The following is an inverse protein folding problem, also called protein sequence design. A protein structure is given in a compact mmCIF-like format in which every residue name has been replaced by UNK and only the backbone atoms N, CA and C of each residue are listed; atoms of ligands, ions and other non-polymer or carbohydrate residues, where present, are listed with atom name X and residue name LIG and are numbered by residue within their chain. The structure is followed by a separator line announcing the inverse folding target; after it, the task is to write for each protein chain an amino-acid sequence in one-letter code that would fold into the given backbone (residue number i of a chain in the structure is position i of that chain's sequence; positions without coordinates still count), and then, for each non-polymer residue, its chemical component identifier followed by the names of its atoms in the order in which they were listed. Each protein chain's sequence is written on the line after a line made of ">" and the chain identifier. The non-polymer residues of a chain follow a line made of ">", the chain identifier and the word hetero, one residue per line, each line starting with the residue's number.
data_IF_922197070490
#
_entry.id   IF_922197070490
#
_cell.length_a   1.000
_cell.length_b   1.000
_cell.length_c   1.000
_cell.angle_alpha   90.00
_cell.angle_beta   90.00
_cell.angle_gamma   90.00
#
_symmetry.space_group_name_H-M   'P 1'
#
loop_
_entity.id
_entity.type
_entity.pdbx_description
1 polymer ?
#
# COMPACT_ATOMS: atom_id res chain seq x y z
N UNK A 1 -4.92 -20.58 -0.73
CA UNK A 1 -4.33 -21.27 -1.66
C UNK A 1 -3.09 -20.86 -1.88
N UNK A 2 -1.87 -20.76 -1.63
CA UNK A 2 -0.78 -20.10 -1.74
C UNK A 2 -0.25 -20.94 -3.64
N UNK A 3 0.08 -20.20 -4.31
CA UNK A 3 0.69 -20.28 -5.68
C UNK A 3 1.72 -20.68 -5.88
N UNK A 4 2.81 -21.53 -5.64
CA UNK A 4 3.69 -21.94 -5.83
C UNK A 4 4.42 -21.88 -7.17
N UNK A 5 3.83 -21.11 -8.03
CA UNK A 5 4.06 -21.29 -9.58
C UNK A 5 5.07 -19.83 -10.12
N UNK A 6 5.91 -19.71 -10.16
CA UNK A 6 7.13 -18.67 -10.46
C UNK A 6 6.22 -17.67 -11.75
N UNK A 7 6.07 -18.52 -13.37
CA UNK A 7 5.48 -18.20 -14.11
C UNK A 7 4.33 -17.23 -13.80
N UNK A 8 3.88 -18.18 -12.97
CA UNK A 8 1.94 -17.18 -12.93
C UNK A 8 2.04 -15.97 -11.95
N UNK A 9 3.12 -15.93 -10.83
CA UNK A 9 3.52 -14.83 -10.27
C UNK A 9 4.35 -13.98 -10.89
N UNK A 10 4.85 -14.11 -12.04
CA UNK A 10 5.58 -12.94 -12.99
C UNK A 10 4.78 -12.95 -13.68
N UNK A 11 3.78 -13.20 -14.61
CA UNK A 11 2.52 -12.31 -15.46
C UNK A 11 1.91 -11.33 -14.57
N UNK A 12 1.60 -12.33 -13.01
CA UNK A 12 0.24 -10.82 -12.34
C UNK A 12 1.28 -9.90 -12.01
N UNK A 13 2.41 -10.10 -11.70
CA UNK A 13 3.54 -9.04 -11.13
C UNK A 13 3.75 -8.21 -12.26
N UNK A 14 3.82 -8.25 -13.28
CA UNK A 14 4.04 -7.73 -14.74
C UNK A 14 2.54 -6.65 -15.13
N UNK A 15 1.40 -7.48 -15.08
CA UNK A 15 0.26 -6.33 -15.49
C UNK A 15 -0.37 -5.97 -14.18
N UNK A 16 0.08 -6.16 -12.71
CA UNK A 16 -0.06 -5.37 -11.68
C UNK A 16 1.07 -4.38 -12.47
N UNK A 17 2.04 -4.28 -12.26
CA UNK A 17 2.94 -2.97 -12.36
C UNK A 17 2.83 -1.85 -13.59
N UNK A 18 1.84 -2.73 -14.85
CA UNK A 18 1.09 -2.12 -15.65
C UNK A 18 0.36 -1.06 -15.28
N UNK A 19 -1.00 -1.67 -14.35
CA UNK A 19 -1.81 -1.00 -14.10
C UNK A 19 -1.82 -0.06 -12.84
N UNK A 20 -0.75 -0.59 -11.75
CA UNK A 20 -0.57 0.34 -11.33
C UNK A 20 0.46 2.03 -11.95
N UNK A 21 1.51 1.76 -12.93
CA UNK A 21 1.91 2.82 -13.37
C UNK A 21 0.90 3.88 -14.56
N UNK A 22 -0.02 2.73 -14.64
CA UNK A 22 -1.19 4.04 -15.15
C UNK A 22 -2.02 4.90 -14.35
N UNK A 23 -2.27 4.19 -13.34
CA UNK A 23 -2.29 4.95 -12.39
C UNK A 23 -1.78 6.28 -11.60
N UNK A 24 -0.20 5.88 -11.74
CA UNK A 24 0.52 6.90 -11.57
C UNK A 24 0.61 8.38 -12.72
N UNK A 25 0.59 7.33 -13.46
CA UNK A 25 0.81 8.50 -15.04
C UNK A 25 -0.43 9.54 -15.00
N UNK A 26 -1.61 8.45 -14.64
CA UNK A 26 -2.94 9.40 -15.23
C UNK A 26 -3.18 10.18 -13.62
N UNK A 27 -2.61 10.11 -12.43
CA UNK A 27 -2.79 11.01 -11.14
C UNK A 27 -1.72 12.25 -11.55
N UNK A 28 -0.21 12.06 -12.24
CA UNK A 28 0.13 13.09 -12.65
C UNK A 28 -0.23 14.13 -13.26
N UNK A 29 -1.23 13.48 -14.37
CA UNK A 29 -1.83 14.07 -15.26
C UNK A 29 -1.60 13.53 -16.68
N UNK A 30 -0.66 12.90 -16.74
CA UNK A 30 -0.14 12.22 -17.99
C UNK A 30 -1.36 11.44 -18.71
N UNK A 31 -1.91 12.10 -19.76
CA UNK A 31 -3.55 11.81 -20.69
C UNK A 31 -5.00 11.79 -19.69
N UNK A 32 -4.39 12.60 -18.65
CA UNK A 32 -5.74 13.64 -18.25
C UNK A 32 -5.46 14.85 -17.45
N UNK A 33 -5.00 15.56 -17.95
CA UNK A 33 -4.35 16.90 -17.71
C UNK A 33 -5.59 17.71 -16.89
N UNK A 34 -5.17 19.28 -16.17
CA UNK A 34 -3.25 19.17 -16.43
C UNK A 34 -2.96 18.40 -15.63
N UNK A 35 -1.40 19.05 -16.20
CA UNK A 35 -0.41 18.34 -15.41
C UNK A 35 0.03 18.60 -14.21
N UNK A 36 -0.08 17.77 -13.28
CA UNK A 36 -0.25 18.27 -11.91
C UNK A 36 1.67 17.60 -10.65
N UNK A 37 2.37 18.40 -10.74
CA UNK A 37 3.67 17.84 -10.07
C UNK A 37 3.36 17.89 -8.61
N UNK A 38 2.63 18.60 -8.11
CA UNK A 38 2.18 19.10 -6.86
C UNK A 38 1.81 17.55 -6.75
N UNK A 39 0.99 16.88 -7.38
CA UNK A 39 0.86 15.12 -6.67
C UNK A 39 1.90 14.60 -6.09
N UNK A 40 3.06 14.75 -6.42
CA UNK A 40 3.93 14.15 -6.02
C UNK A 40 4.14 14.61 -4.25
N UNK A 41 3.55 15.37 -3.91
CA UNK A 41 3.84 16.16 -2.48
C UNK A 41 2.57 15.06 -1.65
N UNK A 42 1.35 14.58 -2.08
CA UNK A 42 0.63 13.62 -1.44
C UNK A 42 0.93 12.08 -1.76
N UNK A 43 0.36 11.72 -0.06
CA UNK A 43 0.70 10.33 0.04
C UNK A 43 0.34 9.03 -0.71
N UNK A 44 -0.44 9.85 -1.36
CA UNK A 44 -1.44 8.83 -2.61
C UNK A 44 -0.67 8.59 -3.70
N UNK A 45 0.54 9.40 -3.84
CA UNK A 45 1.34 9.47 -5.07
C UNK A 45 2.22 9.04 -4.39
N UNK A 46 2.83 9.11 -3.29
CA UNK A 46 4.12 8.45 -2.83
C UNK A 46 4.05 6.95 -2.60
N UNK A 47 2.85 6.55 -1.76
CA UNK A 47 2.78 5.37 -2.00
C UNK A 47 2.01 4.31 -2.80
N UNK A 48 1.52 4.83 -3.99
CA UNK A 48 1.65 4.14 -5.32
C UNK A 48 3.05 3.88 -6.03
N UNK A 49 3.60 4.80 -5.93
CA UNK A 49 5.22 5.14 -6.54
C UNK A 49 5.73 3.80 -5.66
N UNK A 50 6.07 3.75 -4.20
CA UNK A 50 6.28 2.66 -3.67
C UNK A 50 5.67 1.02 -3.73
N UNK A 51 4.41 1.34 -4.12
CA UNK A 51 3.96 0.17 -5.05
C UNK A 51 4.59 -0.33 -6.38
N UNK A 52 4.86 0.77 -6.76
CA UNK A 52 5.80 0.46 -8.55
C UNK A 52 7.07 -0.35 -8.00
N UNK A 53 7.93 0.68 -7.11
CA UNK A 53 8.84 0.20 -7.22
C UNK A 53 9.62 -1.53 -6.21
N UNK A 54 8.10 -1.55 -5.38
CA UNK A 54 7.91 -2.74 -5.22
C UNK A 54 7.66 -3.97 -6.06
N UNK A 55 6.35 -3.64 -6.92
CA UNK A 55 6.30 -5.07 -7.83
C UNK A 55 7.54 -5.22 -9.34
N UNK A 56 8.45 -3.77 -9.15
CA UNK A 56 9.69 -3.96 -10.03
C UNK A 56 10.69 -4.97 -9.43
N UNK A 57 10.82 -4.96 -7.87
CA UNK A 57 11.55 -5.98 -6.89
C UNK A 57 10.89 -7.14 -7.55
N UNK A 58 10.12 -7.47 -7.05
CA UNK A 58 9.57 -8.44 -7.38
C UNK A 58 9.57 -9.13 -8.22
N UNK A 59 9.00 -8.56 -10.06
CA UNK A 59 9.64 -9.29 -10.80
C UNK A 59 11.37 -9.31 -11.12
N UNK A 60 11.95 -8.34 -11.31
CA UNK A 60 13.17 -8.76 -10.65
C UNK A 60 14.06 -10.39 -10.25
N UNK A 61 13.32 -10.09 -9.22
CA UNK A 61 13.60 -11.61 -7.97
C UNK A 61 13.33 -12.67 -8.63
N UNK A 62 12.00 -12.34 -9.36
CA UNK A 62 10.71 -13.83 -10.08
C UNK A 62 11.89 -14.23 -10.97
N UNK A 63 12.55 -13.34 -12.14
CA UNK A 63 12.66 -13.57 -12.93
C UNK A 63 14.30 -14.37 -13.07
N UNK A 64 14.69 -13.92 -11.44
CA UNK A 64 16.37 -14.23 -11.41
C UNK A 64 16.14 -15.39 -10.38
N UNK A 65 15.11 -15.64 -9.60
CA UNK A 65 14.83 -17.21 -9.22
C UNK A 65 14.24 -18.38 -9.98
N UNK A 66 13.16 -17.92 -10.94
CA UNK A 66 13.02 -18.28 -12.42
C UNK A 66 13.96 -19.27 -13.33
N UNK A 67 15.11 -18.41 -13.31
CA UNK A 67 16.26 -18.52 -14.19
C UNK A 67 17.45 -19.87 -13.62
N UNK A 68 17.16 -19.82 -12.16
CA UNK A 68 17.88 -20.09 -11.32
C UNK A 68 17.51 -21.81 -10.62
N UNK A 69 16.50 -21.64 -10.65
CA UNK A 69 15.87 -22.44 -9.31
C UNK A 69 14.49 -23.51 -10.06
N UNK A 70 14.01 -22.65 -11.46
CA UNK A 70 13.07 -22.63 -12.55
C UNK A 70 11.71 -22.48 -11.48
N UNK A 71 10.95 -23.11 -12.18
CA UNK A 71 9.20 -22.52 -12.32
C UNK A 71 8.43 -22.85 -10.92
N UNK A 72 9.05 -23.94 -10.13
CA UNK A 72 8.25 -24.03 -8.76
C UNK A 72 8.65 -23.40 -7.72
N UNK A 73 8.38 -22.34 -6.37
CA UNK A 73 8.33 -22.05 -5.68
C UNK A 73 8.16 -19.89 -5.55
N UNK A 74 8.37 -19.80 -4.51
CA UNK A 74 7.96 -18.13 -4.35
C UNK A 74 9.52 -17.29 -4.68
N UNK A 75 9.54 -16.00 -4.98
CA UNK A 75 10.02 -15.13 -4.81
C UNK A 75 9.58 -13.98 -4.56
N UNK A 76 10.27 -13.51 -2.74
CA UNK A 76 10.25 -12.32 -2.67
C UNK A 76 11.30 -11.95 -2.06
N UNK A 77 11.86 -10.62 -2.17
CA UNK A 77 13.15 -10.51 -1.15
C UNK A 77 12.72 -10.20 0.37
N UNK A 78 11.89 -9.88 0.42
CA UNK A 78 11.38 -9.56 1.89
C UNK A 78 10.09 -9.45 2.43
N UNK A 79 8.98 -10.57 2.67
CA UNK A 79 7.94 -10.91 2.72
C UNK A 79 7.65 -9.82 3.81
N UNK A 80 8.33 -8.94 5.14
CA UNK A 80 8.21 -8.38 6.23
C UNK A 80 7.77 -6.48 5.55
N UNK A 81 8.87 -6.20 4.31
CA UNK A 81 9.06 -5.50 3.74
C UNK A 81 7.43 -5.63 2.44
N UNK A 82 7.65 -6.41 2.18
CA UNK A 82 5.80 -6.70 1.63
C UNK A 82 5.12 -5.93 2.07
N UNK A 83 4.64 -6.70 3.56
CA UNK A 83 3.80 -6.29 4.32
C UNK A 83 3.81 -5.14 4.76
N UNK A 84 4.88 -4.35 4.70
CA UNK A 84 4.80 -3.03 5.13
C UNK A 84 4.23 -2.17 3.64
N UNK A 85 4.79 -2.26 2.52
CA UNK A 85 4.26 -1.67 1.41
C UNK A 85 2.72 -1.90 1.73
N UNK A 86 2.36 -3.34 1.84
CA UNK A 86 1.20 -3.51 1.35
C UNK A 86 -0.15 -2.47 2.62
N UNK A 87 0.19 -2.90 3.80
CA UNK A 87 -0.06 -1.81 4.72
C UNK A 87 -0.23 -0.31 4.39
N UNK A 88 1.06 0.00 3.71
CA UNK A 88 0.76 1.82 3.67
C UNK A 88 -0.14 1.71 2.32
N UNK A 89 -0.41 0.89 1.19
CA UNK A 89 -1.61 1.18 0.61
C UNK A 89 -2.37 1.06 0.68
N UNK A 90 -2.60 0.02 1.73
CA UNK A 90 -4.25 -0.23 2.23
C UNK A 90 -4.30 0.54 3.13
N UNK A 91 -3.65 1.87 4.07
CA UNK A 91 -4.16 3.27 4.17
C UNK A 91 -4.65 3.84 3.53
N UNK A 92 -3.80 4.68 2.31
CA UNK A 92 -4.09 5.28 1.06
C UNK A 92 -5.71 4.27 1.08
N UNK A 93 -5.92 3.51 0.80
CA UNK A 93 -7.85 3.20 0.17
C UNK A 93 -8.71 3.42 1.44
N UNK A 94 -8.16 3.12 2.68
CA UNK A 94 -9.24 3.21 3.75
C UNK A 94 -9.20 4.50 4.61
N UNK A 95 -8.35 5.61 4.41
CA UNK A 95 -8.56 7.26 4.31
C UNK A 95 -9.47 7.38 3.40
N UNK A 96 -8.85 7.39 2.11
CA UNK A 96 -9.75 7.80 0.98
C UNK A 96 -11.30 6.93 0.73
N UNK A 97 -11.36 6.20 1.48
CA UNK A 97 -13.09 5.82 1.30
C UNK A 97 -13.39 6.23 2.54
N UNK A 98 -13.11 5.79 4.08
CA UNK A 98 -13.80 6.19 5.07
C UNK A 98 -13.42 7.77 5.60
N UNK A 99 -12.28 8.77 4.95
CA UNK A 99 -12.26 9.82 6.00
C UNK A 99 -12.48 11.04 4.96
N UNK A 100 -11.69 11.02 3.64
CA UNK A 100 -11.60 11.78 2.67
C UNK A 100 -12.74 11.96 1.41
N UNK A 101 -13.72 10.56 1.03
CA UNK A 101 -14.50 10.65 0.25
C UNK A 101 -16.08 11.17 1.09
N UNK A 102 -16.11 10.58 2.29
CA UNK A 102 -17.28 11.58 3.05
C UNK A 102 -17.24 13.33 3.15
N UNK A 103 -16.15 13.53 3.11
CA UNK A 103 -16.01 14.93 3.00
C UNK A 103 -15.37 15.46 1.76
N UNK A 104 -15.96 14.94 0.77
CA UNK A 104 -15.43 15.16 -0.57
C UNK A 104 -16.39 16.57 -0.87
N UNK A 105 -15.82 17.97 -1.58
CA UNK A 105 -16.51 19.25 -1.69
C UNK A 105 -17.69 18.51 -2.63
N UNK A 106 -18.51 19.57 -2.77
CA UNK A 106 -19.42 19.68 -3.66
C UNK A 106 -19.20 19.75 -4.95
N UNK A 107 -19.46 18.47 -5.92
CA UNK A 107 -19.34 19.02 -7.08
C UNK A 107 -17.89 18.29 -7.50
N UNK A 108 -17.47 17.21 -6.35
CA UNK A 108 -16.06 15.68 -6.47
C UNK A 108 -16.76 14.87 -7.17
N UNK A 109 -16.16 14.27 -8.08
CA UNK A 109 -16.85 13.13 -9.12
C UNK A 109 -16.26 11.76 -8.40
N UNK A 110 -16.73 10.74 -7.61
CA UNK A 110 -15.71 9.86 -7.07
C UNK A 110 -16.01 8.59 -7.75
N UNK A 111 -14.92 7.91 -7.72
CA UNK A 111 -14.70 6.99 -8.09
C UNK A 111 -14.18 6.80 -10.05
N UNK A 112 -13.70 7.91 -10.22
CA UNK A 112 -12.77 7.98 -11.96
C UNK A 112 -11.62 6.98 -12.41
N UNK A 113 -11.59 7.06 -12.83
CA UNK A 113 -10.67 5.88 -13.52
C UNK A 113 -9.20 6.23 -12.72
N UNK A 114 -9.03 7.34 -12.58
CA UNK A 114 -7.70 8.18 -12.07
C UNK A 114 -7.70 7.39 -10.33
N UNK A 115 -9.06 7.51 -9.99
CA UNK A 115 -9.19 7.25 -8.22
C UNK A 115 -9.67 6.31 -7.61
N UNK A 116 -10.29 5.42 -8.91
CA UNK A 116 -10.04 4.06 -8.81
C UNK A 116 -8.54 2.93 -8.72
N UNK A 117 -8.09 3.24 -9.74
CA UNK A 117 -6.72 3.15 -10.07
C UNK A 117 -5.70 3.08 -8.68
N UNK A 118 -5.83 4.28 -8.49
CA UNK A 118 -4.55 4.84 -7.03
C UNK A 118 -5.49 4.38 -5.67
N UNK A 119 -6.45 4.62 -5.49
CA UNK A 119 -7.05 4.63 -4.02
C UNK A 119 -7.88 3.22 -3.81
N UNK A 120 -8.23 2.24 -4.91
CA UNK A 120 -8.84 0.95 -4.79
C UNK A 120 -7.61 -0.23 -5.03
N UNK A 121 -7.64 -0.07 -6.88
CA UNK A 121 -6.71 -1.37 -7.52
C UNK A 121 -5.79 -1.63 -7.18
N UNK A 122 -5.03 -0.10 -7.03
CA UNK A 122 -3.91 -1.00 -6.40
C UNK A 122 -3.28 -1.27 -5.16
N UNK A 123 -4.24 -0.99 -4.10
CA UNK A 123 -4.21 -1.98 -2.86
C UNK A 123 -4.84 -3.01 -3.11
N UNK A 124 -5.64 -3.72 -3.94
CA UNK A 124 -6.27 -5.05 -3.82
C UNK A 124 -5.43 -5.61 -4.60
N UNK A 125 -4.41 -5.12 -5.51
CA UNK A 125 -3.17 -5.76 -6.51
C UNK A 125 -2.39 -6.32 -5.50
N UNK A 126 -1.73 -5.50 -4.29
CA UNK A 126 -0.80 -5.51 -3.64
C UNK A 126 -1.08 -7.15 -2.41
N UNK A 127 -2.53 -6.76 -1.83
CA UNK A 127 -2.92 -7.88 -1.60
C UNK A 127 -3.20 -9.03 -1.84
N UNK A 128 -3.66 -9.12 -3.00
CA UNK A 128 -3.49 -10.50 -4.30
C UNK A 128 -2.51 -10.76 -4.28
N UNK A 129 -1.14 -10.25 -4.37
CA UNK A 129 0.09 -10.50 -4.79
C UNK A 129 0.63 -11.26 -3.34
N UNK A 130 0.33 -10.55 -2.26
CA UNK A 130 0.53 -10.98 -0.82
C UNK A 130 -0.11 -12.47 -0.71
N UNK A 131 -1.27 -12.38 -0.78
CA UNK A 131 -2.44 -13.51 -0.61
C UNK A 131 -1.88 -14.84 -1.33
N UNK A 132 -1.40 -14.61 -2.65
CA UNK A 132 -1.40 -15.69 -3.57
C UNK A 132 0.37 -16.29 -3.57
N UNK A 133 1.09 -15.31 -4.14
CA UNK A 133 2.61 -15.46 -3.97
C UNK A 133 3.81 -14.82 -3.13
N UNK A 134 3.01 -14.84 -1.74
CA UNK A 134 4.28 -14.44 -0.74
C UNK A 134 3.94 -15.66 0.07
N UNK A 135 5.54 -16.14 0.67
CA UNK A 135 5.46 -17.38 1.65
C UNK A 135 4.44 -16.44 2.90
N UNK A 136 3.55 -17.84 3.49
CA UNK A 136 3.33 -17.34 5.00
C UNK A 136 3.37 -17.64 6.03
N UNK A 137 3.44 -17.09 7.11
CA UNK A 137 3.73 -17.24 8.72
C UNK A 137 5.26 -16.16 8.96
N UNK A 138 4.94 -15.48 8.19
CA UNK A 138 6.68 -14.91 7.98
C UNK A 138 6.35 -13.56 9.24
N UNK A 139 5.57 -12.85 9.05
CA UNK A 139 5.56 -11.60 9.87
C UNK A 139 5.96 -11.74 11.42
N UNK A 140 6.49 -10.54 11.75
CA UNK A 140 6.57 -10.65 13.67
C UNK A 140 5.94 -9.90 14.21
N UNK A 141 5.59 -10.19 15.13
CA UNK A 141 4.40 -9.38 16.41
C UNK A 141 4.75 -8.18 16.18
N UNK A 142 5.90 -7.71 16.42
CA UNK A 142 5.87 -6.26 16.06
C UNK A 142 6.15 -5.31 14.46
N UNK A 143 6.09 -5.95 13.56
CA UNK A 143 5.67 -5.76 12.48
C UNK A 143 4.82 -4.83 12.14
N UNK A 144 3.47 -4.98 12.31
CA UNK A 144 2.75 -3.46 12.46
C UNK A 144 3.01 -2.51 12.64
N UNK A 145 3.91 -2.20 13.97
CA UNK A 145 4.24 -1.03 14.59
C UNK A 145 5.29 -0.16 13.61
N UNK A 146 6.00 -1.62 13.15
CA UNK A 146 7.20 -0.72 12.04
C UNK A 146 7.09 0.02 11.12
N UNK A 147 6.04 -0.88 10.16
CA UNK A 147 5.14 -0.73 9.32
C UNK A 147 4.41 0.75 9.41
N UNK A 148 4.01 1.24 10.39
CA UNK A 148 3.24 2.49 10.80
C UNK A 148 4.19 3.33 10.55
N UNK A 149 5.38 3.53 10.68
CA UNK A 149 6.61 4.26 10.47
C UNK A 149 6.36 5.09 8.76
N UNK A 150 6.10 4.53 8.18
CA UNK A 150 5.96 4.44 6.87
C UNK A 150 4.90 5.74 6.25
N UNK A 151 3.72 6.00 6.81
CA UNK A 151 2.79 7.10 7.01
C UNK A 151 3.34 8.25 8.17
N UNK A 152 3.86 7.93 8.82
CA UNK A 152 3.88 8.42 10.42
C UNK A 152 5.81 9.63 9.88
N UNK A 153 6.23 8.98 8.66
CA UNK A 153 7.54 9.77 8.11
C UNK A 153 6.70 10.60 6.63
N UNK A 154 5.93 10.24 6.29
CA UNK A 154 5.10 11.38 5.54
C UNK A 154 4.49 12.36 6.13
N UNK A 155 3.65 12.02 7.30
CA UNK A 155 3.65 13.32 8.50
C UNK A 155 4.37 14.11 8.56
N UNK A 156 5.39 13.57 8.80
CA UNK A 156 6.74 14.59 9.28
C UNK A 156 7.22 15.39 8.05
N UNK A 157 6.87 14.96 7.05
CA UNK A 157 7.64 15.46 5.65
C UNK A 157 6.32 16.65 5.26
N UNK A 158 5.09 16.12 5.75
CA UNK A 158 3.93 17.35 4.96
C UNK A 158 3.66 18.41 6.05
N UNK A 159 3.91 18.04 7.10
CA UNK A 159 4.15 19.85 8.52
C UNK A 159 5.36 20.09 8.02
N UNK A 160 6.49 19.06 8.19
CA UNK A 160 7.80 19.84 7.56
C UNK A 160 7.69 20.73 6.56
N UNK A 161 7.30 20.54 5.28
CA UNK A 161 6.89 21.30 4.55
C UNK A 161 5.86 22.63 4.36
N UNK A 162 4.94 22.37 5.10
CA UNK A 162 4.17 23.35 5.48
C UNK A 162 4.38 24.31 6.28
N UNK A 163 5.23 24.01 7.33
CA UNK A 163 6.21 24.79 8.34
C UNK A 163 7.14 25.99 7.39
N UNK A 164 8.02 25.11 6.83
CA UNK A 164 8.92 25.45 5.78
C UNK A 164 7.89 26.63 4.44
N UNK A 165 6.65 26.99 4.68
CA UNK A 165 5.75 28.00 3.56
C UNK A 165 5.63 27.35 2.39
N UNK A 166 6.10 26.01 2.18
CA UNK A 166 5.21 24.93 1.30
C UNK A 166 3.99 24.91 1.00
N UNK A 167 2.92 24.57 -0.34
CA UNK A 167 2.33 24.42 -0.69
C UNK A 167 1.49 23.02 -1.73
N UNK A 168 0.63 22.47 -0.77
CA UNK A 168 0.21 21.54 -1.24
C UNK A 168 -1.01 21.66 -2.95
N UNK A 169 -1.94 22.93 -2.07
CA UNK A 169 -2.38 23.34 -3.51
C UNK A 169 -2.58 24.61 -3.22
N UNK A 170 -2.68 25.85 -4.19
CA UNK A 170 -2.77 27.36 -4.13
C UNK A 170 -3.55 27.64 -2.77
N UNK A 171 -2.97 28.61 -1.43
CA UNK A 171 -3.19 28.47 -0.43
C UNK A 171 -3.49 27.77 0.63
N UNK A 172 -3.14 26.21 0.46
CA UNK A 172 -3.13 25.38 1.79
C UNK A 172 -1.88 24.72 1.75
N UNK A 173 -1.39 24.71 2.78
CA UNK A 173 -0.17 24.45 3.23
C UNK A 173 -0.62 22.75 4.29
N UNK A 174 -1.55 22.28 4.03
CA UNK A 174 -1.72 20.58 3.98
C UNK A 174 -2.44 19.92 3.31
N UNK A 175 -1.91 18.44 3.56
CA UNK A 175 -2.63 17.99 2.33
C UNK A 175 -4.14 17.27 2.57
N UNK A 176 -4.58 17.33 3.45
CA UNK A 176 -5.69 16.68 3.93
C UNK A 176 -6.33 17.43 5.19
N UNK A 177 -7.66 17.43 5.21
CA UNK A 177 -8.47 17.97 5.98
C UNK A 177 -8.30 17.91 7.28
N UNK A 178 -7.93 16.87 7.46
CA UNK A 178 -7.24 16.27 9.46
C UNK A 178 -6.12 16.92 10.08
N UNK A 179 -5.63 17.87 9.18
CA UNK A 179 -4.51 17.94 9.33
C UNK A 179 -4.61 19.63 9.68
N UNK A 180 -5.55 20.04 8.90
CA UNK A 180 -6.15 21.55 9.02
C UNK A 180 -6.16 21.98 10.30
N UNK A 181 -4.66 22.54 11.07
CA UNK A 181 -4.72 23.80 12.75
C UNK A 181 -5.14 24.54 12.51
N UNK A 182 -5.77 25.34 10.99
CA UNK A 182 -6.43 26.36 11.73
C UNK A 182 -7.40 26.43 12.01
N UNK A 183 -8.38 25.08 11.36
CA UNK A 183 -9.75 24.74 11.45
C UNK A 183 -9.94 23.90 12.67
N UNK A 184 -9.14 23.07 12.96
CA UNK A 184 -9.46 21.96 13.94
C UNK A 184 -8.76 21.89 15.26
N UNK A 185 -7.75 23.35 15.23
CA UNK A 185 -7.01 23.54 16.51
C UNK A 185 -5.35 22.19 16.45
N UNK A 186 -4.25 22.61 17.50
CA UNK A 186 -3.63 21.44 17.82
C UNK A 186 -4.70 20.09 18.61
N UNK A 187 -5.22 20.56 19.53
CA UNK A 187 -5.71 19.76 19.79
C UNK A 187 -6.28 18.36 18.64
N UNK A 188 -7.48 19.38 17.90
CA UNK A 188 -7.83 18.37 16.78
C UNK A 188 -7.14 17.62 16.13
N UNK A 189 -6.34 18.20 15.35
CA UNK A 189 -5.17 17.18 14.61
C UNK A 189 -4.52 16.42 15.29
N UNK A 190 -4.05 16.76 16.60
CA UNK A 190 -3.69 15.35 17.43
C UNK A 190 -4.51 14.22 17.61
N UNK A 191 -5.79 14.72 17.84
CA UNK A 191 -6.80 13.83 18.19
C UNK A 191 -6.73 13.21 16.77
N UNK A 192 -6.92 13.24 15.52
CA UNK A 192 -6.63 12.97 14.63
C UNK A 192 -5.64 11.84 14.07
N UNK A 193 -4.75 11.81 14.59
CA UNK A 193 -3.06 11.44 14.56
C UNK A 193 -3.06 10.54 15.18
N UNK A 194 -3.38 10.31 16.64
CA UNK A 194 -4.36 9.44 17.60
C UNK A 194 -4.85 8.33 16.76
N UNK A 195 -6.12 8.99 16.38
CA UNK A 195 -7.12 7.58 15.81
C UNK A 195 -6.98 7.09 14.26
N UNK A 196 -5.75 7.59 13.92
CA UNK A 196 -5.28 7.06 12.08
C UNK A 196 -4.26 5.93 12.70
N UNK A 197 -3.34 6.50 13.83
CA UNK A 197 -2.49 5.49 14.64
C UNK A 197 -2.91 4.29 15.03
N UNK A 198 -3.81 4.35 15.34
CA UNK A 198 -4.66 3.36 16.04
C UNK A 198 -5.33 2.43 14.61
N UNK A 199 -6.16 3.03 14.25
CA UNK A 199 -6.29 2.10 12.70
C UNK A 199 -5.82 1.52 12.19
N UNK A 200 -4.81 2.12 12.10
CA UNK A 200 -3.39 1.85 11.32
C UNK A 200 -2.59 0.64 11.57
N UNK A 201 -2.17 0.48 13.36
CA UNK A 201 -1.64 -0.73 13.97
C UNK A 201 -2.92 -1.89 14.08
N UNK A 202 -3.93 -1.58 14.04
CA UNK A 202 -5.23 -2.31 13.88
C UNK A 202 -5.06 -3.19 12.67
N UNK A 203 -5.14 -2.90 11.40
CA UNK A 203 -5.23 -3.20 10.48
C UNK A 203 -3.63 -3.80 9.90
N UNK A 204 -2.89 -3.27 10.40
CA UNK A 204 -1.26 -4.26 11.04
C UNK A 204 -1.90 -5.48 10.98
N UNK A 205 -2.07 -5.61 12.48
CA UNK A 205 -2.03 -6.85 13.16
C UNK A 205 -3.35 -7.64 12.37
N UNK A 206 -4.50 -7.02 11.94
CA UNK A 206 -5.43 -8.23 11.16
C UNK A 206 -4.24 -8.75 9.78
N UNK A 207 -3.42 -8.23 8.97
CA UNK A 207 -2.27 -8.57 8.42
C UNK A 207 -1.70 -9.82 9.01
N UNK A 208 -1.11 -9.14 10.60
CA UNK A 208 -0.57 -10.72 11.11
C UNK A 208 -1.31 -11.41 11.47
N UNK A 209 -2.05 -11.40 11.85
CA UNK A 209 -3.35 -12.60 12.06
C UNK A 209 -3.42 -13.39 10.74
N UNK A 210 -3.85 -12.24 10.01
CA UNK A 210 -4.30 -13.43 8.53
C UNK A 210 -2.94 -13.96 7.66
N UNK A 211 -1.53 -13.80 8.27
CA UNK A 211 -0.12 -14.71 7.95
C UNK A 211 0.03 -15.69 8.49
N UNK A 212 -0.57 -15.74 10.24
CA UNK A 212 -0.07 -16.48 10.82
C UNK A 212 -1.18 -17.84 10.53
N UNK A 213 -2.12 -17.48 10.51
CA UNK A 213 -3.60 -18.72 10.22
C UNK A 213 -3.02 -19.21 8.87
N UNK A 214 -2.84 -18.38 7.93
CA UNK A 214 -2.96 -18.99 6.64
C UNK A 214 -1.36 -19.80 6.81
N UNK A 215 -0.65 -19.61 7.54
CA UNK A 215 0.64 -20.31 7.64
C UNK A 215 -0.05 -21.53 8.46
N UNK A 216 -0.27 -21.56 9.40
CA UNK A 216 -0.69 -22.80 9.99
C UNK A 216 -1.67 -23.89 8.94
N UNK A 217 -2.32 -23.10 8.18
CA UNK A 217 -2.97 -23.73 7.40
C UNK A 217 -1.66 -24.52 6.25
N UNK A 218 -1.14 -23.86 5.82
CA UNK A 218 -0.60 -24.48 4.92
C UNK A 218 0.85 -25.75 5.39
N UNK A 219 1.23 -25.00 6.55
CA UNK A 219 2.33 -26.19 7.49
C UNK A 219 1.00 -27.96 7.61
N UNK A 220 -0.29 -27.48 7.99
CA UNK A 220 -0.78 -28.74 8.39
C UNK A 220 -1.20 -29.59 7.48
N UNK A 221 -1.54 -28.91 5.92
CA UNK A 221 -1.92 -29.28 4.52
C UNK A 221 -0.74 -30.10 4.20
N UNK A 222 1.12 -29.84 4.33
CA UNK A 222 2.13 -30.35 3.73
C UNK A 222 2.09 -31.76 4.43
N UNK A 223 2.10 -31.52 5.82
CA UNK A 223 2.09 -32.66 6.66
C UNK A 223 1.19 -33.65 6.48
N UNK A 224 -0.12 -33.46 6.18
CA UNK A 224 -1.33 -34.44 5.75
C UNK A 224 -1.03 -35.12 4.51
N UNK A 225 -0.13 -34.84 3.76
CA UNK A 225 0.26 -34.97 2.70
C UNK A 225 2.01 -35.82 2.18
N UNK A 226 2.18 -36.18 3.47
CA UNK A 226 3.47 -36.25 3.88
C UNK A 226 3.38 -37.59 4.55
N UNK A 227 2.16 -37.51 5.46
CA UNK A 227 2.12 -39.37 6.00
C UNK A 227 1.34 -40.15 5.09
N UNK A 228 2.40 -41.57 5.26
CA UNK A 228 1.52 -42.60 4.43
C UNK A 228 0.39 -43.15 4.92
N UNK A 229 -0.40 -43.90 4.27
CA UNK A 229 -1.47 -44.70 4.44
C UNK A 229 -1.29 -45.91 4.84
#
# INVERSE_FOLDING_TARGET
>A
MVVADRRVALTFRVIAALVIALGITRLFGIGDPPISPSSLLFYTMQSNILCFMWMVLLIVRTVKDLRRDGRKGWSTPSPRFGGAVMQAITVTMLIYLVVLLPQSEPGYVPFTLTDTLVHVVTPVLLIIDWALFSPKGRFRGWDPLVWAALPYLYLLFAFGWGALGGEFSPGKSFPYPFMDVGSLGLSGVALWIVALAVALIAVGYLFLLADRVLGTVATRRAAALTTPR
#
